data_IF_356477940822
#
_entry.id   IF_356477940822
#
_cell.length_a   1.000
_cell.length_b   1.000
_cell.length_c   1.000
_cell.angle_alpha   90.00
_cell.angle_beta   90.00
_cell.angle_gamma   90.00
#
_symmetry.space_group_name_H-M   'P 1'
#
loop_
_entity.id
_entity.type
_entity.pdbx_description
1 polymer ?
#
# COMPACT_ATOMS: atom_id res chain seq x y z
N UNK A 1 -32.85 13.29 -36.88
CA UNK A 1 -32.50 13.17 -37.66
C UNK A 1 -31.89 11.74 -37.55
N UNK A 2 -32.61 10.39 -38.21
CA UNK A 2 -32.31 8.90 -37.26
C UNK A 2 -31.18 8.29 -37.24
N UNK A 3 -29.84 9.15 -38.91
CA UNK A 3 -28.94 9.06 -38.87
C UNK A 3 -27.61 9.29 -37.79
N UNK A 4 -28.02 10.37 -37.08
CA UNK A 4 -27.17 11.32 -36.24
C UNK A 4 -27.56 10.39 -34.81
N UNK A 5 -28.78 9.59 -34.84
CA UNK A 5 -29.39 8.88 -33.41
C UNK A 5 -28.28 7.46 -33.17
N UNK A 6 -28.57 6.93 -35.14
CA UNK A 6 -27.39 5.59 -35.23
C UNK A 6 -26.03 5.67 -34.58
N UNK A 7 -25.07 6.82 -35.41
CA UNK A 7 -23.96 6.88 -35.06
C UNK A 7 -23.90 7.15 -33.88
N UNK A 8 -24.77 8.34 -32.94
CA UNK A 8 -24.37 8.28 -31.56
C UNK A 8 -24.41 6.90 -30.79
N UNK A 9 -25.15 5.95 -30.80
CA UNK A 9 -25.91 4.71 -30.40
C UNK A 9 -24.15 3.65 -30.62
N UNK A 10 -23.71 4.20 -31.84
CA UNK A 10 -23.15 2.78 -31.87
C UNK A 10 -21.48 3.63 -31.82
N UNK A 11 -20.99 4.95 -31.57
CA UNK A 11 -20.44 5.55 -30.64
C UNK A 11 -20.19 4.55 -29.28
N UNK A 12 -21.15 4.92 -28.72
CA UNK A 12 -21.41 4.32 -27.21
C UNK A 12 -20.72 2.74 -27.19
N UNK A 13 -21.93 1.76 -28.03
CA UNK A 13 -21.82 1.04 -27.58
C UNK A 13 -19.78 0.29 -28.07
N UNK A 14 -19.34 0.97 -28.83
CA UNK A 14 -17.96 1.50 -28.89
C UNK A 14 -17.10 1.19 -27.47
N UNK A 15 -17.55 2.87 -26.91
CA UNK A 15 -17.04 3.25 -25.59
C UNK A 15 -17.08 2.12 -25.10
N UNK A 16 -18.26 1.33 -24.62
CA UNK A 16 -18.43 0.34 -24.00
C UNK A 16 -17.70 -1.34 -24.13
N UNK A 17 -17.68 -1.06 -25.24
CA UNK A 17 -16.50 -2.76 -25.75
C UNK A 17 -15.37 -2.47 -25.57
N UNK A 18 -14.51 -0.89 -25.77
CA UNK A 18 -13.14 -1.32 -25.31
C UNK A 18 -12.22 -1.18 -24.45
N UNK A 19 -12.59 -0.83 -23.57
CA UNK A 19 -12.13 -1.16 -21.90
C UNK A 19 -12.07 -2.52 -21.65
N UNK A 20 -12.81 -3.22 -22.18
CA UNK A 20 -12.85 -5.36 -21.68
C UNK A 20 -11.76 -5.66 -22.80
N UNK A 21 -11.88 -4.61 -24.16
CA UNK A 21 -10.40 -5.82 -24.60
C UNK A 21 -9.22 -5.29 -24.34
N UNK A 22 -9.08 -3.93 -24.21
CA UNK A 22 -7.91 -3.46 -23.30
C UNK A 22 -7.27 -3.98 -22.62
N UNK A 23 -8.33 -4.45 -21.40
CA UNK A 23 -8.14 -5.19 -20.37
C UNK A 23 -7.70 -6.73 -20.41
N UNK A 24 -8.44 -7.19 -21.57
CA UNK A 24 -7.88 -8.86 -21.42
C UNK A 24 -6.56 -8.54 -22.65
N UNK A 25 -6.30 -7.94 -23.32
CA UNK A 25 -4.78 -7.75 -23.94
C UNK A 25 -3.67 -7.19 -22.65
N UNK A 26 -4.04 -6.69 -21.72
CA UNK A 26 -3.06 -6.12 -20.78
C UNK A 26 -2.50 -7.34 -19.56
N UNK A 27 -3.58 -8.01 -19.26
CA UNK A 27 -3.71 -9.22 -17.87
C UNK A 27 -2.18 -9.90 -18.18
N UNK A 28 -1.60 -10.71 -19.13
CA UNK A 28 -1.31 -11.65 -19.57
C UNK A 28 0.09 -10.99 -18.98
N UNK A 29 0.78 -10.08 -19.76
CA UNK A 29 1.71 -9.39 -19.77
C UNK A 29 1.84 -8.81 -18.48
N UNK A 30 1.41 -8.04 -18.22
CA UNK A 30 1.38 -7.37 -16.63
C UNK A 30 1.67 -8.79 -15.68
N UNK A 31 0.93 -9.90 -15.60
CA UNK A 31 0.69 -10.68 -15.27
C UNK A 31 2.37 -11.44 -14.91
N UNK A 32 2.94 -11.43 -15.71
CA UNK A 32 4.16 -11.99 -16.33
C UNK A 32 5.40 -10.87 -16.20
N UNK A 33 5.16 -9.51 -16.00
CA UNK A 33 5.76 -8.61 -15.09
C UNK A 33 5.67 -8.64 -14.02
N UNK A 34 4.60 -8.42 -13.18
CA UNK A 34 4.97 -9.16 -11.85
C UNK A 34 5.38 -10.10 -11.38
N UNK A 35 5.20 -11.49 -12.08
CA UNK A 35 6.14 -12.83 -11.64
C UNK A 35 7.51 -12.55 -11.63
N UNK A 36 7.89 -11.61 -12.88
CA UNK A 36 9.51 -11.24 -13.27
C UNK A 36 10.20 -10.51 -11.79
N UNK A 37 9.46 -9.68 -11.78
CA UNK A 37 9.39 -8.46 -10.46
C UNK A 37 9.08 -9.49 -9.15
N UNK A 38 8.57 -10.15 -8.71
CA UNK A 38 8.65 -11.07 -7.47
C UNK A 38 9.79 -12.02 -7.33
N UNK A 39 10.15 -12.11 -8.78
CA UNK A 39 11.32 -13.35 -8.45
C UNK A 39 12.40 -12.54 -8.13
N UNK A 40 12.80 -11.38 -8.99
CA UNK A 40 13.94 -10.32 -8.85
C UNK A 40 13.99 -9.55 -7.40
N UNK A 41 12.94 -9.89 -6.73
CA UNK A 41 12.88 -9.38 -4.52
C UNK A 41 12.37 -7.86 -4.88
N UNK A 42 11.64 -7.16 -5.95
CA UNK A 42 11.34 -5.52 -6.27
C UNK A 42 10.18 -5.44 -5.38
N UNK A 43 9.46 -6.75 -5.20
CA UNK A 43 8.48 -6.30 -4.39
C UNK A 43 8.33 -6.43 -2.63
N UNK A 44 8.46 -5.53 -2.21
CA UNK A 44 8.66 -5.94 -0.67
C UNK A 44 7.89 -5.37 0.37
N UNK A 45 6.59 -5.39 -0.67
CA UNK A 45 4.85 -4.44 0.37
C UNK A 45 5.29 -3.37 0.71
N UNK A 46 4.34 -2.98 1.90
CA UNK A 46 4.24 -1.79 1.99
C UNK A 46 5.33 -1.43 3.30
N UNK A 47 6.60 -0.73 3.27
CA UNK A 47 7.77 -0.66 4.10
C UNK A 47 7.53 0.44 5.21
N UNK A 48 8.14 -0.02 6.45
CA UNK A 48 7.35 1.20 7.78
C UNK A 48 8.07 2.44 7.20
N UNK A 49 7.21 3.55 7.81
CA UNK A 49 7.91 4.89 7.42
C UNK A 49 8.94 5.15 8.55
N UNK A 50 10.47 4.88 8.18
CA UNK A 50 11.28 4.94 9.36
C UNK A 50 11.34 6.43 9.98
N UNK A 51 11.09 7.92 9.03
CA UNK A 51 11.21 8.78 9.27
C UNK A 51 9.94 9.24 10.39
N UNK A 52 9.59 9.13 10.07
CA UNK A 52 7.93 9.36 11.37
C UNK A 52 8.29 7.96 12.91
N UNK A 53 8.71 7.23 12.42
CA UNK A 53 9.32 6.23 13.81
C UNK A 53 10.43 6.83 14.75
N UNK A 54 11.42 7.74 13.81
CA UNK A 54 12.27 8.70 13.95
C UNK A 54 11.86 9.76 14.68
N UNK A 55 11.47 10.60 13.98
CA UNK A 55 10.71 11.66 14.58
C UNK A 55 10.11 12.20 15.64
N UNK A 56 8.80 10.98 15.57
CA UNK A 56 8.72 10.58 17.32
C UNK A 56 9.23 10.00 17.71
N UNK A 57 10.17 10.19 19.13
CA UNK A 57 10.90 9.67 20.00
C UNK A 57 10.07 9.38 20.80
N UNK A 58 8.87 8.95 20.50
CA UNK A 58 7.74 8.41 21.76
C UNK A 58 8.38 7.31 22.44
N UNK A 59 8.55 6.25 21.43
CA UNK A 59 8.56 4.63 21.78
C UNK A 59 9.75 4.38 23.21
N UNK A 60 11.14 4.70 22.49
CA UNK A 60 12.25 4.55 24.09
C UNK A 60 12.11 5.76 24.96
N UNK A 61 11.29 6.89 24.67
CA UNK A 61 11.10 7.78 25.88
C UNK A 61 9.70 7.24 27.14
N UNK A 62 8.77 6.58 26.54
CA UNK A 62 7.63 6.24 27.04
C UNK A 62 7.81 4.88 28.27
N UNK A 63 9.07 4.82 28.21
CA UNK A 63 8.99 3.19 29.94
C UNK A 63 7.89 3.71 30.69
N UNK A 64 7.24 4.73 31.31
CA UNK A 64 6.32 5.43 32.21
C UNK A 64 5.10 5.50 31.63
N UNK A 65 4.95 5.34 31.05
CA UNK A 65 3.32 5.91 29.81
C UNK A 65 2.96 4.72 29.47
N UNK A 66 1.51 4.71 29.69
CA UNK A 66 0.59 3.29 28.87
C UNK A 66 -0.09 3.74 27.97
N UNK A 67 0.15 2.23 27.12
CA UNK A 67 0.28 1.77 25.81
C UNK A 67 -1.25 2.77 24.99
N UNK A 68 -2.13 2.53 25.93
CA UNK A 68 -3.06 4.05 25.41
C UNK A 68 -3.03 5.18 25.52
N UNK A 69 -2.19 5.70 26.47
CA UNK A 69 -1.98 7.45 26.22
C UNK A 69 -0.62 7.28 25.00
N UNK A 70 -0.13 6.69 24.87
CA UNK A 70 0.63 6.30 23.55
C UNK A 70 0.32 6.65 22.40
N UNK A 71 -0.86 6.02 22.69
CA UNK A 71 -1.95 6.27 21.00
C UNK A 71 -2.63 7.55 21.01
N UNK A 72 -3.13 7.71 22.31
CA UNK A 72 -3.42 8.99 22.54
C UNK A 72 -2.67 10.40 21.89
N UNK A 73 -1.11 10.18 22.21
CA UNK A 73 0.05 11.39 21.79
C UNK A 73 -0.10 10.96 20.63
N UNK A 74 0.16 10.17 19.78
CA UNK A 74 1.14 9.60 18.92
C UNK A 74 -0.10 9.28 17.14
N UNK A 75 -1.04 9.41 17.30
CA UNK A 75 -2.45 9.14 16.43
C UNK A 75 -1.65 8.04 15.74
N UNK A 76 -1.39 6.88 16.46
CA UNK A 76 -1.13 5.34 16.13
C UNK A 76 -2.16 4.66 16.85
N UNK A 77 -2.38 3.26 16.05
CA UNK A 77 -3.45 2.73 17.02
C UNK A 77 -2.58 1.48 17.49
N UNK A 78 -2.88 0.96 18.52
CA UNK A 78 -2.58 -0.06 20.08
C UNK A 78 -2.11 -1.14 19.46
N UNK A 79 -2.36 -1.43 17.58
CA UNK A 79 -1.28 -2.97 17.14
C UNK A 79 -0.31 -2.15 16.46
N UNK A 80 0.18 -0.64 16.12
CA UNK A 80 0.61 -0.68 15.52
C UNK A 80 1.90 -0.40 16.55
N UNK A 81 1.58 0.53 17.99
CA UNK A 81 2.83 0.50 18.62
C UNK A 81 3.44 -0.89 19.30
N UNK A 82 2.76 -1.29 19.79
CA UNK A 82 3.23 -2.96 19.56
C UNK A 82 3.96 -3.48 18.86
N UNK A 83 3.30 -3.65 17.17
CA UNK A 83 4.37 -4.03 16.32
C UNK A 83 5.66 -3.20 15.97
N UNK A 84 5.72 -1.59 16.12
CA UNK A 84 7.01 -0.98 16.25
C UNK A 84 7.63 -1.48 17.92
N UNK A 85 7.51 -1.51 18.84
CA UNK A 85 7.97 -2.30 19.94
C UNK A 85 8.35 -3.69 19.41
N UNK A 86 8.40 -4.29 18.87
CA UNK A 86 8.51 -5.25 18.53
C UNK A 86 9.67 -5.05 17.80
N UNK A 87 9.58 -4.21 16.95
CA UNK A 87 10.68 -3.83 15.57
C UNK A 87 11.65 -3.45 15.92
N UNK A 88 12.07 -2.57 17.22
CA UNK A 88 12.73 -1.81 18.16
C UNK A 88 13.31 -2.58 19.09
N UNK A 89 12.92 -4.06 19.37
CA UNK A 89 14.14 -4.86 20.56
C UNK A 89 14.39 -5.71 19.02
N UNK A 90 13.68 -6.07 18.11
CA UNK A 90 14.79 -7.02 16.83
C UNK A 90 16.02 -6.26 16.98
N UNK A 91 15.49 -5.00 16.71
CA UNK A 91 16.98 -4.01 15.64
C UNK A 91 17.81 -3.60 16.96
N UNK A 92 17.52 -3.82 18.22
CA UNK A 92 18.52 -3.72 19.11
C UNK A 92 19.25 -4.90 19.77
N UNK A 93 18.74 -6.24 19.43
CA UNK A 93 19.40 -7.46 19.86
C UNK A 93 20.72 -7.68 18.59
N UNK A 94 19.73 -7.32 17.25
CA UNK A 94 20.72 -7.13 15.98
C UNK A 94 22.27 -6.68 16.09
N UNK A 95 21.95 -5.31 17.64
CA UNK A 95 23.16 -4.41 17.50
C UNK A 95 24.10 -4.49 18.32
N UNK A 96 24.02 -5.43 19.04
CA UNK A 96 25.17 -6.68 20.20
C UNK A 96 25.30 -7.50 19.75
#
# INVERSE_FOLDING_TARGET
MPLITAINNMLIDLMAAMPHKNWLSHRQPQKQGIERAHTLGKYRGKQADQKRHQKDPVLPQMKNLSISETADATDYSLSQIYRIQALYRENQSEAE
#
